data_IF_078560794403
#
_entry.id   IF_078560794403
#
_cell.length_a   1.000
_cell.length_b   1.000
_cell.length_c   1.000
_cell.angle_alpha   90.00
_cell.angle_beta   90.00
_cell.angle_gamma   90.00
#
_symmetry.space_group_name_H-M   'P 1'
#
loop_
_entity.id
_entity.type
_entity.pdbx_description
1 polymer ?
#
# COMPACT_ATOMS: atom_id res chain seq x y z
N UNK A 1 -7.88 0.47 -2.29
CA UNK A 1 -6.73 -0.18 -1.17
C UNK A 1 -6.99 0.39 0.12
N UNK A 2 -7.39 -0.61 1.36
CA UNK A 2 -7.70 -0.08 2.45
C UNK A 2 -6.63 0.37 3.58
N UNK A 3 -6.68 0.66 4.35
CA UNK A 3 -5.65 0.54 5.65
C UNK A 3 -5.88 -0.68 6.36
N UNK A 4 -4.63 -1.62 6.47
CA UNK A 4 -4.77 -2.93 7.12
C UNK A 4 -5.67 -3.25 7.81
N UNK A 5 -5.60 -2.59 9.31
CA UNK A 5 -6.61 -2.24 10.31
C UNK A 5 -7.72 -2.54 9.91
N UNK A 6 -8.25 -1.70 9.13
CA UNK A 6 -9.75 -1.48 8.97
C UNK A 6 -10.35 -2.55 7.82
N UNK A 7 -9.22 -3.07 6.96
CA UNK A 7 -9.62 -4.90 6.30
C UNK A 7 -9.74 -5.76 6.81
N UNK A 8 -8.87 -6.00 7.73
CA UNK A 8 -8.98 -6.95 9.15
C UNK A 8 -10.38 -6.45 10.24
N UNK A 9 -10.59 -5.07 10.46
CA UNK A 9 -11.85 -5.06 11.61
C UNK A 9 -13.46 -5.61 10.17
N UNK A 10 -13.37 -5.03 9.13
CA UNK A 10 -14.40 -5.25 8.02
C UNK A 10 -13.88 -6.73 8.00
N UNK A 11 -13.09 -7.62 8.03
CA UNK A 11 -13.39 -8.72 7.88
C UNK A 11 -14.10 -9.43 9.14
N UNK A 12 -13.71 -9.13 10.64
CA UNK A 12 -14.20 -9.20 11.35
C UNK A 12 -15.97 -8.88 11.35
N UNK A 13 -16.34 -8.54 11.06
CA UNK A 13 -17.61 -8.12 11.14
C UNK A 13 -18.21 -8.86 10.17
N UNK A 14 -17.70 -8.92 9.10
CA UNK A 14 -18.22 -9.92 8.13
C UNK A 14 -18.42 -11.93 8.87
N UNK A 15 -16.72 -12.50 8.86
CA UNK A 15 -16.56 -13.63 9.32
C UNK A 15 -16.66 -13.37 11.23
N UNK A 16 -16.76 -12.78 12.16
CA UNK A 16 -16.98 -12.68 13.36
C UNK A 16 -17.81 -13.49 13.85
N UNK A 17 -18.09 -13.83 15.39
CA UNK A 17 -18.96 -15.06 15.44
C UNK A 17 -20.49 -14.47 15.83
N UNK A 18 -20.83 -13.21 15.06
CA UNK A 18 -22.05 -12.12 15.19
C UNK A 18 -22.00 -11.91 13.33
N UNK A 19 -21.06 -12.06 12.77
CA UNK A 19 -20.80 -11.76 11.29
C UNK A 19 -21.86 -11.96 10.36
N UNK A 20 -21.83 -11.67 9.13
CA UNK A 20 -22.83 -12.18 8.07
C UNK A 20 -22.94 -13.72 7.56
N UNK A 21 -21.85 -13.88 8.01
CA UNK A 21 -20.94 -15.36 7.10
C UNK A 21 -21.85 -16.00 7.82
N UNK A 22 -21.48 -16.09 9.22
CA UNK A 22 -21.79 -16.87 10.24
C UNK A 22 -23.60 -17.00 10.36
N UNK A 23 -23.47 -15.79 10.44
CA UNK A 23 -25.48 -15.71 10.25
C UNK A 23 -25.96 -16.68 9.42
N UNK A 24 -25.49 -16.52 7.90
CA UNK A 24 -25.96 -17.33 6.95
C UNK A 24 -25.79 -18.75 7.24
N UNK A 25 -24.87 -19.05 7.39
CA UNK A 25 -23.89 -20.44 8.19
C UNK A 25 -25.41 -21.44 8.91
N UNK A 26 -25.58 -20.59 10.03
CA UNK A 26 -26.65 -21.20 11.10
C UNK A 26 -27.79 -21.31 10.24
N UNK A 27 -28.30 -20.25 9.14
CA UNK A 27 -29.47 -20.35 8.87
C UNK A 27 -29.47 -21.65 7.90
N UNK A 28 -28.41 -22.17 7.35
CA UNK A 28 -28.45 -23.29 6.42
C UNK A 28 -28.46 -24.37 7.45
N UNK A 29 -28.46 -24.40 9.02
CA UNK A 29 -28.37 -25.91 9.53
C UNK A 29 -26.79 -25.56 10.69
N UNK A 30 -25.55 -25.44 9.94
CA UNK A 30 -24.68 -25.20 10.35
C UNK A 30 -24.55 -25.42 11.94
N UNK A 31 -23.92 -25.66 12.96
CA UNK A 31 -23.66 -24.97 13.97
C UNK A 31 -22.05 -24.70 14.22
N UNK A 32 -22.03 -23.71 15.46
CA UNK A 32 -21.24 -22.84 15.77
C UNK A 32 -20.98 -21.84 14.85
N UNK A 33 -19.39 -21.66 14.23
CA UNK A 33 -19.37 -20.33 13.61
C UNK A 33 -18.22 -21.14 12.36
N UNK A 34 -18.28 -20.63 11.01
CA UNK A 34 -17.85 -21.23 10.22
C UNK A 34 -16.24 -21.51 10.15
N UNK A 35 -15.80 -20.83 10.55
CA UNK A 35 -13.80 -20.27 10.56
C UNK A 35 -14.04 -19.66 11.86
N UNK A 36 -12.62 -19.80 12.64
CA UNK A 36 -12.55 -19.14 13.70
C UNK A 36 -11.62 -17.87 12.74
N UNK A 37 -11.96 -16.34 13.01
CA UNK A 37 -11.57 -15.49 12.16
C UNK A 37 -10.40 -15.31 12.98
N UNK A 38 -10.00 -14.78 14.51
CA UNK A 38 -9.15 -14.75 14.72
C UNK A 38 -8.10 -15.93 15.12
N UNK A 39 -7.43 -15.96 13.52
CA UNK A 39 -6.41 -17.29 13.70
C UNK A 39 -5.59 -16.88 12.48
N UNK A 40 -4.37 -17.27 12.15
CA UNK A 40 -3.73 -17.65 11.59
C UNK A 40 -4.03 -17.30 10.18
N UNK A 41 -5.40 -18.27 9.73
CA UNK A 41 -5.58 -18.59 8.75
C UNK A 41 -6.91 -17.29 8.46
N UNK A 42 -7.55 -16.56 9.62
CA UNK A 42 -8.25 -15.22 9.09
C UNK A 42 -6.97 -14.47 8.76
N UNK A 43 -6.16 -13.90 9.23
CA UNK A 43 -4.72 -13.26 8.79
C UNK A 43 -4.43 -13.36 7.57
N UNK A 44 -4.06 -14.83 6.63
CA UNK A 44 -3.73 -15.02 5.82
C UNK A 44 -4.65 -14.38 4.60
N UNK A 45 -6.18 -15.15 5.09
CA UNK A 45 -7.42 -14.35 4.51
C UNK A 45 -7.76 -13.37 3.84
N UNK A 46 -7.37 -12.40 5.30
CA UNK A 46 -7.66 -10.62 5.02
C UNK A 46 -6.12 -10.29 3.69
N UNK A 47 -4.85 -10.71 4.08
CA UNK A 47 -4.03 -10.34 3.55
C UNK A 47 -3.94 -10.92 2.34
N UNK A 48 -4.75 -11.88 1.77
CA UNK A 48 -4.62 -12.36 -0.06
C UNK A 48 -6.18 -11.70 -0.43
N UNK A 49 -6.99 -11.59 0.40
CA UNK A 49 -8.15 -10.58 -0.42
C UNK A 49 -7.74 -8.76 -0.19
N UNK A 50 -6.49 -8.27 0.52
CA UNK A 50 -6.54 -6.77 0.67
C UNK A 50 -5.24 -6.57 -0.30
N UNK A 51 -4.23 -7.43 -0.56
CA UNK A 51 -2.94 -7.49 -1.10
C UNK A 51 -2.98 -8.18 -2.29
N UNK A 52 -3.95 -9.01 -2.87
CA UNK A 52 -3.87 -9.09 -4.38
C UNK A 52 -3.79 -8.39 -5.62
N UNK A 53 -4.22 -6.80 -5.41
CA UNK A 53 -3.42 -5.74 -6.32
C UNK A 53 -2.60 -5.14 -6.51
N UNK A 54 -1.54 -5.77 -5.44
CA UNK A 54 -0.09 -5.41 -5.23
C UNK A 54 0.35 -6.12 -6.05
N UNK A 55 0.00 -7.49 -6.24
CA UNK A 55 0.73 -8.64 -7.27
C UNK A 55 -0.06 -8.78 -9.05
N UNK A 56 -1.17 -8.25 -8.59
CA UNK A 56 -1.85 -8.33 -9.93
C UNK A 56 -1.43 -7.37 -10.86
N UNK A 57 -1.27 -6.24 -10.02
CA UNK A 57 -0.53 -5.27 -11.78
C UNK A 57 0.70 -5.48 -11.97
N UNK A 58 2.14 -5.94 -11.41
CA UNK A 58 3.24 -6.35 -11.76
C UNK A 58 3.35 -7.66 -12.76
N UNK A 59 2.15 -8.59 -12.63
CA UNK A 59 1.45 -9.70 -13.03
C UNK A 59 1.54 -9.48 -14.26
N UNK A 60 0.43 -8.58 -14.73
CA UNK A 60 -0.55 -8.48 -15.80
C UNK A 60 0.67 -7.19 -16.56
N UNK A 61 1.29 -6.81 -16.33
CA UNK A 61 2.30 -5.79 -16.99
C UNK A 61 3.85 -7.42 -17.37
N UNK A 62 3.89 -8.15 -16.44
CA UNK A 62 4.64 -9.12 -16.98
C UNK A 62 4.08 -10.04 -18.52
N UNK A 63 2.97 -10.04 -18.08
CA UNK A 63 2.17 -10.94 -19.13
C UNK A 63 1.81 -10.20 -20.44
N UNK A 64 1.78 -8.60 -20.06
CA UNK A 64 1.89 -8.34 -21.29
C UNK A 64 2.81 -7.39 -22.04
N UNK A 65 4.02 -7.54 -21.57
CA UNK A 65 5.02 -7.33 -21.95
C UNK A 65 5.80 -8.80 -22.83
N UNK A 66 4.96 -9.94 -22.94
CA UNK A 66 5.26 -11.14 -23.77
C UNK A 66 5.25 -10.57 -25.34
N UNK A 67 5.91 -11.52 -25.58
CA UNK A 67 5.83 -11.76 -27.40
C UNK A 67 5.06 -12.34 -27.69
N UNK A 68 3.57 -12.14 -28.45
CA UNK A 68 3.18 -12.99 -29.49
C UNK A 68 3.39 -13.84 -30.07
N UNK A 69 4.66 -13.22 -30.77
CA UNK A 69 5.23 -14.16 -31.95
C UNK A 69 5.84 -15.46 -31.67
N UNK A 70 5.92 -15.63 -30.25
CA UNK A 70 6.86 -16.75 -29.60
C UNK A 70 5.59 -17.76 -29.26
N UNK A 71 4.76 -17.24 -29.18
CA UNK A 71 3.01 -17.53 -28.93
C UNK A 71 2.48 -18.44 -30.12
N UNK A 72 2.63 -17.46 -31.14
CA UNK A 72 2.23 -17.75 -32.16
C UNK A 72 3.55 -18.91 -33.23
N UNK A 73 4.60 -19.00 -32.88
CA UNK A 73 5.94 -20.49 -33.15
C UNK A 73 5.01 -21.82 -32.54
N UNK A 74 5.30 -21.71 -30.99
CA UNK A 74 4.82 -22.73 -30.61
C UNK A 74 3.96 -23.27 -31.03
N UNK A 75 2.39 -22.61 -31.56
CA UNK A 75 1.21 -23.22 -32.14
C UNK A 75 1.78 -23.53 -33.31
N UNK A 76 2.03 -23.02 -34.20
CA UNK A 76 2.53 -23.42 -35.61
C UNK A 76 3.06 -24.80 -35.56
N UNK A 77 4.15 -24.96 -34.28
CA UNK A 77 4.75 -25.96 -33.97
C UNK A 77 3.83 -27.54 -33.41
N UNK A 78 2.41 -26.99 -33.49
CA UNK A 78 1.39 -28.17 -32.78
C UNK A 78 1.20 -28.16 -31.36
N UNK A 79 1.88 -27.01 -30.49
CA UNK A 79 1.71 -27.35 -29.40
C UNK A 79 0.18 -26.79 -28.94
N UNK A 80 -0.39 -27.58 -28.12
CA UNK A 80 -1.59 -27.29 -27.76
C UNK A 80 -1.87 -25.73 -26.81
N UNK A 81 -2.82 -25.19 -26.61
CA UNK A 81 -2.75 -23.68 -25.77
C UNK A 81 -2.31 -24.04 -23.86
N UNK A 82 -2.49 -25.26 -23.70
CA UNK A 82 -1.63 -25.45 -22.35
C UNK A 82 -0.42 -25.19 -22.45
N UNK A 83 0.25 -25.91 -23.44
CA UNK A 83 1.63 -26.46 -23.55
C UNK A 83 2.23 -25.12 -23.90
N UNK A 84 1.62 -24.06 -24.54
CA UNK A 84 2.43 -22.94 -25.01
C UNK A 84 2.20 -21.94 -23.56
N UNK A 85 1.48 -21.69 -22.99
CA UNK A 85 1.13 -21.19 -21.69
C UNK A 85 2.23 -21.61 -20.99
N UNK A 86 2.46 -23.35 -20.54
CA UNK A 86 3.75 -23.76 -19.78
C UNK A 86 4.47 -23.33 -20.06
N UNK A 87 5.13 -23.70 -21.19
CA UNK A 87 6.38 -23.85 -22.30
C UNK A 87 7.20 -22.24 -22.41
N UNK A 88 6.15 -21.47 -22.70
CA UNK A 88 6.78 -20.23 -23.93
C UNK A 88 5.90 -19.01 -22.73
N UNK A 89 4.56 -18.57 -22.08
CA UNK A 89 3.94 -17.57 -21.61
C UNK A 89 4.63 -17.84 -20.18
N UNK A 90 4.73 -19.10 -19.12
CA UNK A 90 4.69 -19.29 -17.78
C UNK A 90 6.69 -18.53 -17.81
N UNK A 91 6.96 -19.01 -18.53
CA UNK A 91 8.56 -18.92 -18.05
C UNK A 91 9.08 -17.47 -18.08
N UNK A 92 7.96 -16.74 -19.73
CA UNK A 92 9.08 -15.56 -20.22
C UNK A 92 8.01 -14.65 -18.75
N UNK A 93 6.94 -14.56 -18.75
CA UNK A 93 6.75 -14.12 -17.35
C UNK A 93 7.30 -14.28 -15.68
N UNK A 94 8.20 -14.95 -15.95
CA UNK A 94 8.57 -16.07 -14.47
C UNK A 94 8.99 -14.61 -13.83
N UNK A 95 10.41 -13.93 -13.80
CA UNK A 95 10.91 -12.62 -13.43
C UNK A 95 9.75 -11.79 -13.01
N UNK A 96 8.71 -11.51 -13.78
CA UNK A 96 7.34 -10.62 -13.17
C UNK A 96 6.63 -11.02 -11.71
N UNK A 97 6.47 -12.67 -12.11
CA UNK A 97 5.29 -13.31 -11.19
C UNK A 97 6.69 -12.69 -9.81
N UNK A 98 7.80 -13.60 -9.90
CA UNK A 98 8.58 -13.46 -8.64
C UNK A 98 8.70 -12.43 -8.49
N UNK A 99 8.99 -11.25 -8.96
CA UNK A 99 9.06 -9.64 -8.10
C UNK A 99 7.97 -9.58 -7.83
N UNK A 100 6.62 -10.26 -8.29
CA UNK A 100 5.36 -10.20 -7.46
C UNK A 100 4.97 -11.05 -6.28
N UNK A 101 5.42 -12.04 -6.25
CA UNK A 101 6.16 -12.75 -5.03
C UNK A 101 6.52 -11.87 -3.80
N UNK A 102 7.29 -11.40 -4.21
CA UNK A 102 8.71 -11.06 -3.21
C UNK A 102 8.09 -9.53 -2.99
N UNK A 103 7.79 -9.34 -3.24
CA UNK A 103 6.85 -7.49 -3.53
C UNK A 103 5.61 -7.67 -2.07
N UNK A 104 4.86 -8.66 -2.43
CA UNK A 104 3.66 -9.31 -1.76
C UNK A 104 3.99 -9.89 -0.30
N UNK A 105 5.34 -10.84 -0.43
CA UNK A 105 5.71 -11.25 0.70
C UNK A 105 6.38 -9.81 1.87
N UNK A 106 6.76 -8.70 1.29
CA UNK A 106 7.40 -7.93 1.87
C UNK A 106 6.72 -6.76 2.47
N UNK A 107 5.47 -6.90 1.59
CA UNK A 107 3.86 -5.90 2.19
C UNK A 107 3.64 -6.86 3.45
N UNK A 108 3.52 -7.98 3.67
CA UNK A 108 2.65 -8.77 4.32
C UNK A 108 3.62 -9.12 5.79
N UNK A 109 4.69 -8.75 5.65
CA UNK A 109 5.72 -9.57 6.56
C UNK A 109 5.80 -8.17 7.05
N UNK A 110 5.95 -6.74 6.45
CA UNK A 110 6.01 -5.55 7.31
C UNK A 110 4.69 -4.90 7.42
N UNK A 111 3.26 -5.88 7.44
CA UNK A 111 1.94 -5.50 7.81
C UNK A 111 1.95 -5.66 9.44
N UNK A 112 1.47 -4.51 10.30
CA UNK A 112 1.11 -5.07 11.46
C UNK A 112 -0.26 -4.80 11.94
N UNK A 113 -1.06 -4.01 10.84
CA UNK A 113 -2.31 -3.64 10.88
C UNK A 113 -2.91 -4.77 11.22
N UNK A 114 -3.43 -6.00 9.88
CA UNK A 114 -3.60 -6.94 10.41
C UNK A 114 -3.65 -7.74 11.52
N UNK A 115 -2.03 -8.15 11.71
CA UNK A 115 -2.11 -8.91 13.04
C UNK A 115 -1.92 -8.35 14.58
N UNK A 116 -2.16 -7.08 14.32
CA UNK A 116 -2.54 -6.75 15.95
C UNK A 116 -3.86 -6.99 16.02
N UNK A 117 -5.11 -6.59 15.31
CA UNK A 117 -6.69 -7.02 15.21
C UNK A 117 -6.20 -8.41 15.49
N UNK A 118 -6.01 -8.99 14.61
CA UNK A 118 -6.67 -10.77 14.13
C UNK A 118 -5.71 -11.47 14.83
N UNK A 119 -4.36 -11.33 15.06
CA UNK A 119 -3.57 -12.40 16.00
C UNK A 119 -4.44 -12.99 17.55
N UNK A 120 -4.21 -14.20 17.59
CA UNK A 120 -4.53 -14.88 18.52
C UNK A 120 -3.95 -14.67 19.47
N UNK A 121 -4.03 -14.85 20.70
CA UNK A 121 -2.87 -14.60 22.45
C UNK A 121 -1.87 -15.69 22.07
N UNK A 122 -1.96 -16.51 21.42
CA UNK A 122 -0.98 -17.37 21.50
C UNK A 122 0.19 -17.67 20.00
N UNK A 123 -0.44 -16.95 19.24
CA UNK A 123 0.16 -16.00 17.88
C UNK A 123 1.00 -15.38 17.98
N UNK A 124 2.66 -15.61 18.35
CA UNK A 124 3.26 -14.20 18.40
C UNK A 124 4.19 -14.16 17.19
N UNK A 125 3.51 -12.95 16.29
CA UNK A 125 4.00 -12.80 15.36
C UNK A 125 5.05 -11.49 15.36
N UNK A 126 5.90 -11.28 14.81
CA UNK A 126 7.50 -10.73 15.06
C UNK A 126 6.84 -9.43 15.43
N UNK A 127 6.20 -8.68 14.17
CA UNK A 127 5.86 -6.86 13.84
C UNK A 127 4.79 -6.78 15.14
N UNK A 128 4.25 -7.74 16.16
CA UNK A 128 3.24 -7.83 17.03
C UNK A 128 4.37 -7.20 18.45
N UNK A 129 4.78 -8.64 18.56
CA UNK A 129 6.12 -8.99 19.79
C UNK A 129 6.65 -7.18 20.00
N UNK A 130 7.12 -7.25 18.58
CA UNK A 130 8.36 -5.88 18.19
C UNK A 130 7.06 -4.46 19.21
N UNK A 131 6.14 -4.30 18.94
CA UNK A 131 5.37 -3.67 19.07
C UNK A 131 4.78 -3.86 20.59
N UNK A 132 4.72 -4.87 21.56
CA UNK A 132 4.85 -5.01 22.84
C UNK A 132 5.88 -5.01 23.68
N UNK A 133 6.81 -5.21 22.96
CA UNK A 133 8.07 -5.08 24.18
C UNK A 133 8.04 -3.58 24.47
N UNK A 134 7.89 -2.65 23.48
CA UNK A 134 7.67 -0.85 23.77
C UNK A 134 6.29 -0.86 24.58
N UNK A 135 4.90 -0.84 24.30
CA UNK A 135 3.91 -0.63 24.77
C UNK A 135 3.18 -1.16 25.57
N UNK A 136 3.88 -2.25 26.07
CA UNK A 136 3.34 -3.23 27.00
C UNK A 136 4.27 -3.38 28.20
N UNK A 137 5.79 -3.51 27.94
CA UNK A 137 7.03 -3.88 28.99
C UNK A 137 7.87 -2.84 28.64
N UNK A 138 8.06 -1.51 28.10
CA UNK A 138 8.81 -0.35 27.68
C UNK A 138 10.00 -1.00 27.87
N UNK A 139 10.13 -2.03 27.27
CA UNK A 139 11.82 -2.74 26.96
C UNK A 139 12.53 -2.80 25.68
N UNK A 140 12.75 -1.35 25.49
CA UNK A 140 13.16 -0.49 24.35
C UNK A 140 14.51 -1.85 23.41
N UNK A 141 15.31 -2.61 24.38
CA UNK A 141 16.12 -3.37 23.74
C UNK A 141 16.01 -4.31 23.32
N UNK A 142 14.90 -5.17 24.02
CA UNK A 142 14.03 -6.28 22.99
C UNK A 142 13.15 -5.90 22.01
N UNK A 143 12.41 -5.00 22.03
CA UNK A 143 11.80 -4.17 20.58
C UNK A 143 13.21 -3.70 19.67
N UNK A 144 14.20 -3.17 19.99
CA UNK A 144 15.39 -3.32 19.07
C UNK A 144 15.98 -4.10 18.33
N UNK A 145 16.03 -5.27 19.43
CA UNK A 145 16.64 -6.83 18.47
C UNK A 145 15.45 -6.99 17.72
N UNK A 146 14.08 -7.21 17.83
CA UNK A 146 13.28 -7.77 16.99
C UNK A 146 13.21 -7.04 15.65
N UNK A 147 13.23 -5.55 15.91
CA UNK A 147 13.13 -4.62 14.27
C UNK A 147 14.38 -4.67 14.02
N UNK A 148 15.69 -5.27 14.45
CA UNK A 148 16.33 -5.33 13.20
C UNK A 148 16.48 -6.85 12.56
N UNK A 149 16.00 -7.49 13.44
CA UNK A 149 15.64 -9.23 12.78
C UNK A 149 14.79 -8.96 11.64
N UNK A 150 13.90 -8.15 11.70
CA UNK A 150 12.58 -7.65 10.95
C UNK A 150 13.40 -6.91 9.58
N UNK A 151 13.58 -6.20 9.97
CA UNK A 151 14.76 -4.88 9.03
C UNK A 151 15.54 -6.23 7.92
N UNK A 152 16.26 -7.23 9.23
CA UNK A 152 17.25 -7.65 7.97
C UNK A 152 16.59 -8.93 7.17
N UNK A 153 15.09 -9.45 7.67
CA UNK A 153 14.49 -10.03 6.93
C UNK A 153 13.91 -9.41 5.76
N UNK A 154 13.50 -8.19 6.12
CA UNK A 154 13.22 -7.52 4.90
C UNK A 154 14.32 -7.40 4.02
N UNK A 155 15.30 -6.85 4.41
CA UNK A 155 16.50 -6.31 3.05
C UNK A 155 16.70 -7.27 2.55
N UNK A 156 16.72 -8.99 3.14
CA UNK A 156 17.31 -10.07 2.19
C UNK A 156 16.56 -10.13 1.05
N UNK A 157 14.82 -10.24 1.25
CA UNK A 157 14.48 -10.39 0.54
C UNK A 157 14.16 -9.38 -0.46
N UNK A 158 14.53 -8.14 -0.36
CA UNK A 158 14.53 -7.12 -1.24
C UNK A 158 16.02 -7.17 -2.30
N UNK A 159 16.49 -7.97 -1.64
CA UNK A 159 18.09 -8.22 -1.99
C UNK A 159 17.88 -9.53 -3.24
N UNK A 160 16.85 -10.24 -2.69
CA UNK A 160 16.89 -11.38 -3.53
C UNK A 160 15.90 -10.60 -4.63
N UNK A 161 14.39 -9.90 -4.57
CA UNK A 161 13.99 -9.24 -5.93
C UNK A 161 14.69 -8.72 -6.62
N UNK A 162 15.64 -7.57 -6.19
CA UNK A 162 16.80 -7.15 -7.12
C UNK A 162 17.47 -8.02 -8.07
N UNK A 163 18.09 -9.38 -7.18
CA UNK A 163 19.05 -10.03 -8.02
C UNK A 163 18.20 -11.08 -9.20
N UNK A 164 16.79 -11.20 -8.88
CA UNK A 164 15.98 -12.11 -10.06
C UNK A 164 15.17 -11.26 -11.15
N UNK A 165 15.72 -9.71 -10.76
CA UNK A 165 15.02 -9.01 -11.57
C UNK A 165 16.52 -8.42 -12.83
N UNK A 166 17.53 -8.51 -11.84
CA UNK A 166 19.13 -8.41 -12.67
C UNK A 166 19.29 -9.63 -13.82
N UNK A 167 19.45 -8.86 -14.92
CA UNK A 167 20.12 -9.62 -15.89
C UNK A 167 18.95 -10.67 -16.66
N UNK A 168 18.28 -10.18 -16.57
CA UNK A 168 16.24 -10.57 -16.97
C UNK A 168 15.63 -9.85 -18.22
N UNK A 169 16.27 -9.08 -19.32
CA UNK A 169 15.86 -8.25 -20.16
C UNK A 169 15.14 -9.55 -21.15
N UNK A 170 14.07 -9.53 -21.13
CA UNK A 170 13.56 -10.93 -22.26
C UNK A 170 13.18 -9.67 -23.27
N UNK A 171 14.53 -9.32 -23.80
CA UNK A 171 13.95 -8.42 -24.91
C UNK A 171 13.44 -9.06 -26.51
N UNK A 172 12.15 -7.86 -26.29
CA UNK A 172 11.41 -8.67 -27.97
C UNK A 172 12.09 -8.79 -28.90
N UNK A 173 11.58 -10.29 -29.55
CA UNK A 173 12.27 -10.26 -31.20
C UNK A 173 11.67 -9.38 -31.79
N UNK A 174 10.70 -9.03 -32.26
CA UNK A 174 9.98 -7.66 -32.51
C UNK A 174 10.59 -6.36 -32.29
N UNK A 175 11.00 -5.92 -31.59
CA UNK A 175 11.26 -4.57 -30.75
C UNK A 175 9.67 -3.82 -29.62
N UNK A 176 8.59 -4.34 -30.14
CA UNK A 176 7.61 -4.16 -29.84
C UNK A 176 6.79 -5.51 -28.93
N UNK A 177 6.11 -4.64 -27.84
CA UNK A 177 5.60 -6.03 -26.67
C UNK A 177 3.93 -5.55 -27.62
N UNK A 178 4.13 -6.61 -28.64
CA UNK A 178 2.77 -7.24 -29.21
C UNK A 178 1.48 -7.92 -28.39
N UNK A 179 1.29 -7.99 -26.80
CA UNK A 179 0.84 -8.31 -25.49
C UNK A 179 0.22 -10.00 -26.74
N UNK A 180 0.45 -10.85 -25.14
CA UNK A 180 0.05 -11.75 -25.22
C UNK A 180 -1.61 -12.28 -25.81
N UNK A 181 -1.79 -12.82 -27.04
CA UNK A 181 -3.24 -12.84 -27.48
C UNK A 181 -4.37 -13.64 -26.60
N UNK A 182 -5.72 -12.97 -27.40
CA UNK A 182 -6.60 -12.76 -26.27
C UNK A 182 -7.34 -14.31 -26.11
N UNK A 183 -7.51 -14.58 -25.30
CA UNK A 183 -8.28 -15.78 -24.83
C UNK A 183 -9.24 -16.24 -25.53
N UNK A 184 -9.24 -17.18 -26.55
CA UNK A 184 -10.38 -17.33 -27.22
C UNK A 184 -11.05 -18.47 -26.55
N UNK A 185 -12.28 -18.12 -26.23
CA UNK A 185 -12.93 -18.93 -25.36
C UNK A 185 -14.39 -18.43 -24.95
N UNK A 186 -15.44 -18.12 -25.18
CA UNK A 186 -16.68 -17.51 -24.69
C UNK A 186 -16.98 -18.22 -22.91
N UNK A 187 -17.24 -19.92 -23.20
CA UNK A 187 -17.13 -20.18 -21.84
C UNK A 187 -15.74 -20.08 -20.78
N UNK A 188 -14.43 -20.02 -20.98
CA UNK A 188 -13.46 -19.85 -20.35
C UNK A 188 -13.48 -18.22 -19.94
N UNK A 189 -13.74 -17.29 -21.02
CA UNK A 189 -14.19 -16.11 -20.39
C UNK A 189 -15.37 -15.79 -19.49
N UNK A 190 -16.43 -16.27 -19.35
CA UNK A 190 -17.15 -16.47 -18.56
C UNK A 190 -16.84 -16.75 -17.11
N UNK A 191 -16.20 -18.20 -17.35
CA UNK A 191 -15.89 -18.51 -15.88
C UNK A 191 -14.88 -17.85 -15.27
N UNK A 192 -13.99 -17.22 -15.87
CA UNK A 192 -12.74 -16.11 -15.53
C UNK A 192 -13.41 -15.04 -14.87
N UNK A 193 -14.49 -14.34 -15.81
CA UNK A 193 -15.49 -13.26 -15.30
C UNK A 193 -15.96 -13.40 -14.03
N UNK A 194 -17.07 -14.90 -14.01
CA UNK A 194 -17.45 -15.22 -12.59
C UNK A 194 -16.55 -15.39 -11.51
N UNK A 195 -15.21 -15.72 -11.67
CA UNK A 195 -14.28 -16.28 -10.59
C UNK A 195 -14.04 -15.07 -10.24
N UNK A 196 -13.40 -13.61 -11.42
CA UNK A 196 -13.17 -12.36 -10.33
C UNK A 196 -14.42 -11.46 -9.80
N UNK A 197 -15.03 -11.91 -10.22
CA UNK A 197 -16.60 -11.37 -9.86
C UNK A 197 -16.58 -11.73 -7.88
N UNK A 198 -16.32 -13.40 -7.71
CA UNK A 198 -16.46 -13.82 -6.30
C UNK A 198 -15.21 -13.58 -5.68
N UNK A 199 -14.05 -13.25 -6.50
CA UNK A 199 -13.11 -12.61 -5.79
C UNK A 199 -12.87 -11.69 -5.32
N UNK A 200 -13.62 -10.36 -5.94
CA UNK A 200 -14.00 -9.34 -5.30
C UNK A 200 -15.44 -9.12 -4.83
N UNK A 201 -16.06 -9.90 -4.76
CA UNK A 201 -17.06 -10.00 -3.66
C UNK A 201 -16.57 -9.62 -2.80
N UNK A 202 -15.87 -10.66 -2.12
CA UNK A 202 -15.36 -10.81 -0.55
C UNK A 202 -14.89 -9.44 -0.10
N UNK A 203 -14.04 -8.41 -0.59
CA UNK A 203 -13.81 -6.69 -0.48
C UNK A 203 -14.92 -6.31 -0.38
N UNK A 204 -16.03 -6.30 -1.44
CA UNK A 204 -16.76 -5.43 -1.56
C UNK A 204 -17.93 -5.69 -0.08
N UNK A 205 -17.96 -7.16 0.30
CA UNK A 205 -19.14 -7.18 0.84
C UNK A 205 -18.46 -6.76 2.63
N UNK A 206 -16.94 -6.70 2.77
CA UNK A 206 -16.48 -6.38 3.79
C UNK A 206 -16.66 -4.61 4.15
N UNK A 207 -16.18 -3.85 2.68
CA UNK A 207 -16.30 -2.44 2.79
C UNK A 207 -17.93 -2.18 2.94
N UNK A 208 -18.81 -3.50 2.55
CA UNK A 208 -20.71 -2.78 3.01
C UNK A 208 -20.72 -3.05 4.11
N UNK A 209 -20.33 -3.71 5.02
CA UNK A 209 -19.97 -3.92 6.61
C UNK A 209 -19.78 -3.04 7.41
N UNK A 210 -18.61 -2.44 6.62
CA UNK A 210 -18.29 -1.29 7.23
C UNK A 210 -18.89 0.03 7.42
N UNK A 211 -19.63 0.17 6.00
CA UNK A 211 -21.30 1.31 5.85
C UNK A 211 -22.13 0.94 6.90
N UNK A 212 -22.46 -0.35 6.78
CA UNK A 212 -23.50 -0.85 7.60
C UNK A 212 -23.26 -0.08 8.75
N UNK A 213 -22.02 -0.61 9.14
CA UNK A 213 -21.67 -0.31 10.97
C UNK A 213 -21.79 1.16 10.86
N UNK A 214 -21.14 1.84 10.29
CA UNK A 214 -21.19 2.77 10.55
C UNK A 214 -22.07 4.05 10.61
N UNK A 215 -23.43 3.30 10.05
CA UNK A 215 -24.74 4.42 10.14
C UNK A 215 -26.10 3.19 10.90
N UNK A 216 -25.27 2.30 11.72
CA UNK A 216 -26.31 1.25 12.83
C UNK A 216 -26.21 1.84 13.88
N UNK A 217 -27.22 2.23 14.33
CA UNK A 217 -27.52 2.64 15.73
C UNK A 217 -26.99 1.69 16.76
N UNK A 218 -27.33 -0.16 16.97
CA UNK A 218 -27.27 -1.21 17.50
C UNK A 218 -26.94 -2.17 16.29
N UNK A 219 -25.94 -3.36 16.59
CA UNK A 219 -26.08 -4.19 15.54
C UNK A 219 -25.23 -5.52 16.27
N UNK A 220 -26.16 -6.48 17.07
CA UNK A 220 -25.47 -7.55 17.05
C UNK A 220 -25.74 -9.02 16.96
N UNK A 221 -27.01 -9.14 16.90
CA UNK A 221 -27.79 -10.44 16.85
C UNK A 221 -28.32 -10.74 15.68
N UNK A 222 -28.52 -9.85 14.75
CA UNK A 222 -29.55 -9.79 13.55
C UNK A 222 -28.12 -9.90 12.30
N UNK A 223 -28.73 -10.20 10.79
CA UNK A 223 -27.81 -10.11 9.75
C UNK A 223 -27.93 -8.50 9.27
N UNK A 224 -29.00 -7.91 9.58
CA UNK A 224 -28.79 -6.29 9.36
C UNK A 224 -29.08 -5.56 10.99
N UNK A 225 -28.87 -4.32 10.67
CA UNK A 225 -28.37 -3.36 11.98
C UNK A 225 -30.28 -3.05 12.30
N UNK A 226 -30.05 -3.18 13.96
CA UNK A 226 -31.75 -2.58 14.21
C UNK A 226 -32.18 -1.80 13.75
N UNK A 227 -31.46 -0.63 13.60
CA UNK A 227 -31.96 0.62 13.20
C UNK A 227 -30.72 1.20 12.72
N UNK A 228 -30.92 2.69 11.66
CA UNK A 228 -30.06 3.80 11.48
C UNK A 228 -29.94 4.91 11.57
N UNK A 229 -28.94 5.94 11.52
CA UNK A 229 -28.75 6.80 12.48
C UNK A 229 -27.52 7.62 11.48
N UNK A 230 -27.27 8.84 11.31
CA UNK A 230 -26.26 9.29 11.09
C UNK A 230 -25.26 10.34 12.38
N UNK A 231 -26.08 9.38 13.65
CA UNK A 231 -25.24 10.14 14.53
C UNK A 231 -23.48 10.20 14.82
N UNK A 232 -23.07 9.25 14.31
CA UNK A 232 -21.42 8.71 14.04
C UNK A 232 -21.09 9.48 13.34
N UNK A 233 -21.64 10.42 12.36
CA UNK A 233 -21.19 11.19 11.34
C UNK A 233 -21.07 12.44 11.85
N UNK A 234 -22.31 12.89 12.98
CA UNK A 234 -22.23 14.28 13.49
C UNK A 234 -21.35 14.19 14.71
N UNK A 235 -21.46 13.25 15.37
CA UNK A 235 -20.36 13.06 16.39
C UNK A 235 -18.53 13.52 16.31
N UNK A 236 -18.83 12.19 14.63
CA UNK A 236 -17.38 12.45 14.41
C UNK A 236 -16.78 13.73 13.91
N UNK A 237 -17.61 14.45 13.10
CA UNK A 237 -17.20 16.03 12.49
C UNK A 237 -17.47 17.41 14.09
N UNK A 238 -17.75 16.90 15.25
CA UNK A 238 -18.05 17.94 16.35
C UNK A 238 -16.70 17.66 17.51
N UNK A 239 -16.26 16.02 17.65
CA UNK A 239 -15.57 15.88 18.43
C UNK A 239 -14.48 15.06 17.44
N UNK A 240 -13.90 14.69 16.97
CA UNK A 240 -12.83 14.14 16.10
C UNK A 240 -12.14 14.96 14.62
N UNK A 241 -12.65 16.26 15.05
CA UNK A 241 -12.28 17.28 13.55
C UNK A 241 -11.10 17.19 13.26
N UNK A 242 -10.34 17.64 14.83
CA UNK A 242 -9.05 17.64 14.85
C UNK A 242 -8.48 16.60 14.22
N UNK A 243 -8.62 15.14 14.44
CA UNK A 243 -7.90 14.44 14.20
C UNK A 243 -8.34 14.41 12.08
N UNK A 244 -8.71 14.62 11.48
CA UNK A 244 -9.27 15.05 10.46
C UNK A 244 -7.75 16.08 9.50
N UNK A 245 -8.09 17.05 10.80
CA UNK A 245 -7.37 18.14 9.72
C UNK A 245 -5.83 17.71 10.44
N UNK A 246 -5.57 17.33 11.45
CA UNK A 246 -3.67 16.62 11.68
C UNK A 246 -3.91 15.69 10.46
N UNK A 247 -4.51 15.11 9.93
CA UNK A 247 -3.91 14.09 8.94
C UNK A 247 -4.00 14.99 7.70
N UNK A 248 -4.42 15.71 6.96
CA UNK A 248 -4.37 16.62 5.80
C UNK A 248 -3.32 17.37 6.35
N UNK A 249 -2.67 17.76 7.45
CA UNK A 249 -2.05 18.48 7.89
C UNK A 249 -0.76 17.71 7.67
N UNK A 250 -0.58 16.82 8.00
CA UNK A 250 0.81 15.72 8.16
C UNK A 250 1.10 14.99 6.94
N UNK A 251 -0.14 14.72 5.80
CA UNK A 251 -0.18 14.59 5.01
C UNK A 251 0.29 15.07 3.58
N UNK A 252 0.29 16.70 4.11
CA UNK A 252 0.33 17.71 3.50
C UNK A 252 1.93 18.12 3.24
N UNK A 253 2.28 18.36 4.76
CA UNK A 253 3.87 18.51 4.99
C UNK A 253 4.66 17.36 4.71
N UNK A 254 4.11 15.93 4.75
CA UNK A 254 4.95 14.65 3.91
C UNK A 254 5.05 15.23 2.54
N UNK A 255 3.91 16.14 1.82
CA UNK A 255 3.65 15.56 0.65
C UNK A 255 5.66 16.86 0.10
N UNK A 256 5.08 18.01 0.42
CA UNK A 256 5.40 18.95 0.04
C UNK A 256 7.57 18.57 0.30
N UNK A 257 7.95 17.86 1.70
CA UNK A 257 8.80 17.81 2.20
C UNK A 257 9.25 16.06 0.93
N UNK A 258 8.94 15.59 0.45
CA UNK A 258 9.25 14.75 -0.75
C UNK A 258 9.24 15.10 -1.80
N UNK A 259 8.12 16.05 -2.13
CA UNK A 259 8.31 16.79 -3.48
C UNK A 259 10.10 17.28 -4.07
N UNK A 260 10.01 18.31 -2.48
CA UNK A 260 11.91 18.98 -2.09
C UNK A 260 12.94 17.58 -2.87
N UNK A 261 12.83 16.78 -1.78
CA UNK A 261 13.85 15.78 -2.04
C UNK A 261 13.52 14.76 -3.20
N UNK A 262 12.55 14.45 -3.55
CA UNK A 262 12.85 13.61 -4.81
C UNK A 262 12.77 14.04 -6.46
N UNK A 263 12.64 15.89 -6.35
CA UNK A 263 13.03 16.34 -7.37
C UNK A 263 14.80 16.65 -8.06
N UNK A 264 15.58 16.83 -6.42
CA UNK A 264 16.91 16.43 -6.19
C UNK A 264 17.16 15.20 -6.40
N UNK A 265 16.89 14.22 -5.64
CA UNK A 265 17.28 12.98 -6.50
C UNK A 265 17.14 12.26 -7.26
N UNK A 266 15.91 12.50 -8.06
CA UNK A 266 15.62 11.87 -9.50
C UNK A 266 16.29 12.66 -10.27
N UNK A 267 17.35 13.98 -10.40
CA UNK A 267 18.27 14.58 -10.89
C UNK A 267 19.09 14.12 -11.32
N UNK A 268 19.81 13.40 -9.44
CA UNK A 268 20.98 13.43 -9.54
C UNK A 268 21.17 11.79 -10.12
N UNK A 269 20.32 11.22 -9.82
CA UNK A 269 20.11 9.53 -10.48
C UNK A 269 20.18 9.64 -11.59
N UNK A 270 18.94 10.45 -12.54
CA UNK A 270 18.64 10.54 -13.92
C UNK A 270 20.21 11.06 -14.57
N UNK A 271 20.20 12.37 -14.50
CA UNK A 271 21.64 13.24 -14.74
C UNK A 271 23.02 12.75 -14.43
N UNK A 272 23.16 12.26 -13.11
CA UNK A 272 24.91 11.86 -12.78
C UNK A 272 25.12 10.15 -12.74
N UNK A 273 24.23 9.70 -12.85
CA UNK A 273 24.26 8.48 -12.97
C UNK A 273 24.40 7.52 -11.55
N UNK A 274 23.84 8.10 -10.67
CA UNK A 274 24.05 8.04 -9.06
C UNK A 274 23.51 6.62 -8.59
N UNK A 275 23.54 5.39 -8.63
CA UNK A 275 23.49 4.33 -8.14
C UNK A 275 23.50 4.19 -6.49
N UNK A 276 24.23 4.88 -5.86
CA UNK A 276 24.36 4.87 -4.36
C UNK A 276 22.77 5.53 -4.03
N UNK A 277 22.78 6.54 -4.57
CA UNK A 277 20.92 7.50 -4.20
C UNK A 277 19.79 6.80 -4.80
N UNK A 278 20.28 6.02 -5.80
CA UNK A 278 19.01 5.31 -5.97
C UNK A 278 18.20 4.17 -5.48
N UNK A 279 20.15 3.34 -4.74
CA UNK A 279 20.06 2.52 -3.34
C UNK A 279 19.49 2.73 -2.38
N UNK A 280 19.95 4.15 -2.76
CA UNK A 280 19.33 4.44 -0.83
C UNK A 280 18.19 5.40 -0.55
N UNK A 281 17.45 5.38 -1.90
CA UNK A 281 15.66 5.83 -1.82
C UNK A 281 15.13 4.72 -1.97
N UNK A 282 15.52 3.72 -2.24
CA UNK A 282 14.52 2.77 -2.44
C UNK A 282 14.40 1.37 -0.83
N UNK A 283 15.58 1.97 0.22
CA UNK A 283 15.70 1.22 1.35
C UNK A 283 14.19 1.64 2.36
N UNK A 284 13.75 2.77 1.91
CA UNK A 284 12.39 2.60 3.34
C UNK A 284 10.97 2.28 2.71
N UNK A 285 11.55 1.78 1.64
CA UNK A 285 10.21 0.46 1.10
C UNK A 285 10.27 -0.64 2.05
N UNK A 286 11.16 -0.80 2.35
CA UNK A 286 11.59 -2.47 2.71
C UNK A 286 11.74 -1.94 4.38
N UNK A 287 11.88 -1.34 4.60
CA UNK A 287 11.49 -0.78 6.55
C UNK A 287 10.34 -1.06 7.03
N UNK A 288 9.74 -1.78 7.77
CA UNK A 288 8.54 -2.05 8.35
C UNK A 288 8.15 -0.72 9.33
N UNK A 289 6.88 -0.41 9.07
CA UNK A 289 6.58 1.06 10.18
C UNK A 289 7.04 1.39 11.35
N UNK A 290 6.47 0.04 11.87
CA UNK A 290 6.98 -0.13 13.49
C UNK A 290 8.68 -0.23 13.39
N UNK A 291 9.19 -0.95 13.11
CA UNK A 291 10.75 -0.56 13.13
C UNK A 291 11.63 0.54 12.73
N UNK A 292 11.06 1.45 11.58
CA UNK A 292 11.38 3.30 11.22
C UNK A 292 10.68 3.88 12.83
N UNK A 293 9.48 3.77 13.46
CA UNK A 293 8.79 4.05 14.64
C UNK A 293 10.01 4.18 15.78
N UNK A 294 10.21 3.09 16.15
CA UNK A 294 11.23 2.72 17.00
C UNK A 294 12.49 3.21 16.49
N UNK A 295 12.78 3.16 15.44
CA UNK A 295 14.61 3.85 15.52
C UNK A 295 14.31 5.20 15.93
N UNK A 296 13.58 6.03 15.01
CA UNK A 296 13.44 7.41 14.89
C UNK A 296 13.03 7.89 16.21
N UNK A 297 12.67 7.08 17.21
CA UNK A 297 12.15 7.32 18.35
C UNK A 297 13.59 7.53 19.39
N UNK A 298 14.36 6.09 19.55
CA UNK A 298 15.06 6.03 19.86
C UNK A 298 15.89 7.48 19.87
N UNK A 299 16.51 7.90 18.16
CA UNK A 299 17.00 8.61 17.21
C UNK A 299 17.01 10.14 18.27
N UNK A 300 15.66 10.66 17.87
CA UNK A 300 15.10 11.61 18.37
C UNK A 300 14.90 12.13 20.23
N UNK A 301 14.72 11.23 20.72
CA UNK A 301 14.38 11.37 22.20
C UNK A 301 15.75 12.25 23.06
N UNK A 302 16.78 12.08 22.63
CA UNK A 302 17.68 12.81 23.51
C UNK A 302 18.65 13.67 22.69
N UNK A 303 19.14 14.93 23.30
CA UNK A 303 19.57 16.10 22.74
C UNK A 303 20.43 15.74 21.74
N UNK A 304 20.99 17.07 20.42
CA UNK A 304 20.67 18.16 20.52
C UNK A 304 19.07 18.09 19.79
N UNK A 305 18.41 17.16 19.13
CA UNK A 305 17.35 17.36 18.56
C UNK A 305 16.21 16.37 19.72
N UNK A 306 15.23 17.02 20.37
CA UNK A 306 14.19 16.22 20.59
C UNK A 306 13.15 16.52 20.43
N UNK A 307 12.69 15.43 19.27
CA UNK A 307 11.73 16.09 18.45
C UNK A 307 10.38 14.48 18.88
N UNK A 308 10.55 13.75 19.33
CA UNK A 308 10.47 12.86 20.13
C UNK A 308 8.37 13.38 20.30
N UNK A 309 7.26 13.09 19.94
CA UNK A 309 5.83 13.69 20.88
C UNK A 309 5.84 15.02 19.93
N UNK A 310 6.29 15.26 18.71
CA UNK A 310 5.81 16.55 17.95
C UNK A 310 5.17 16.00 16.81
N UNK A 311 4.46 16.76 16.02
CA UNK A 311 4.46 16.74 14.90
C UNK A 311 5.32 16.57 13.42
N UNK A 312 6.28 17.48 14.05
CA UNK A 312 7.62 17.58 13.31
C UNK A 312 8.23 16.19 12.51
N UNK A 313 8.09 15.39 13.72
CA UNK A 313 8.80 14.39 13.61
C UNK A 313 8.03 12.76 13.11
N UNK A 314 6.82 12.89 12.86
CA UNK A 314 5.59 12.48 12.17
C UNK A 314 5.81 12.73 10.77
N UNK A 315 5.72 13.63 10.25
CA UNK A 315 5.87 14.36 9.11
C UNK A 315 7.41 13.57 8.32
N UNK A 316 8.51 14.15 9.36
CA UNK A 316 9.28 13.50 8.96
C UNK A 316 9.84 11.58 8.90
N UNK A 317 8.94 11.23 9.53
CA UNK A 317 8.61 9.35 9.60
C UNK A 317 8.27 9.24 8.72
N UNK A 318 6.95 9.93 7.70
CA UNK A 318 5.65 9.68 7.21
C UNK A 318 7.09 9.80 5.13
N UNK A 319 7.26 10.94 5.42
CA UNK A 319 8.69 11.42 4.14
C UNK A 319 9.22 10.12 4.57
N UNK A 320 10.05 9.79 5.08
CA UNK A 320 11.06 8.97 4.60
C UNK A 320 10.40 7.94 4.27
N UNK A 321 9.22 7.08 4.86
CA UNK A 321 8.64 6.28 4.57
C UNK A 321 7.72 5.77 2.74
N UNK A 322 7.32 7.43 3.13
CA UNK A 322 6.76 7.44 1.55
C UNK A 322 7.53 8.05 0.15
N UNK A 323 8.46 9.16 0.56
CA UNK A 323 8.91 9.89 -0.16
C UNK A 323 10.03 8.77 -1.44
N UNK A 324 10.36 7.30 -1.48
CA UNK A 324 10.51 6.58 -2.45
C UNK A 324 9.46 6.30 -3.46
N UNK A 325 8.31 6.46 -3.57
CA UNK A 325 6.73 6.22 -4.04
C UNK A 325 6.87 7.72 -5.22
N UNK A 326 7.36 8.98 -4.95
CA UNK A 326 7.52 10.17 -5.43
C UNK A 326 8.92 10.17 -6.03
N UNK A 327 9.86 9.84 -5.70
CA UNK A 327 10.99 9.66 -6.36
C UNK A 327 11.27 8.63 -7.34
N UNK A 328 9.98 7.90 -7.80
CA UNK A 328 10.14 6.89 -8.68
C UNK A 328 8.89 7.37 -9.95
N UNK A 329 8.23 7.85 -9.29
CA UNK A 329 7.61 8.87 -9.91
C UNK A 329 8.09 10.04 -10.83
N UNK A 330 8.41 10.91 -10.07
CA UNK A 330 9.68 11.85 -10.55
C UNK A 330 10.40 11.33 -11.43
N UNK A 331 11.36 10.31 -11.37
CA UNK A 331 12.45 9.65 -11.83
C UNK A 331 12.03 9.05 -13.32
N UNK A 332 11.01 8.43 -13.26
CA UNK A 332 10.00 8.22 -14.75
C UNK A 332 9.82 9.46 -15.41
N UNK A 333 9.62 10.81 -14.78
CA UNK A 333 8.93 11.70 -15.91
C UNK A 333 10.54 12.59 -16.30
N UNK A 334 11.83 12.29 -15.71
CA UNK A 334 12.83 12.79 -15.79
C UNK A 334 13.54 12.15 -16.75
N UNK A 335 13.40 10.76 -16.68
CA UNK A 335 14.51 10.04 -18.00
C UNK A 335 13.60 10.40 -19.11
N UNK A 336 12.20 11.05 -19.44
CA UNK A 336 11.37 11.73 -20.68
C UNK A 336 11.83 12.31 -21.63
N UNK A 337 12.56 13.72 -20.32
CA UNK A 337 13.00 15.09 -20.55
C UNK A 337 14.26 14.88 -21.01
N UNK A 338 14.30 15.34 -22.54
CA UNK A 338 15.57 15.11 -23.16
C UNK A 338 16.89 16.37 -22.17
N UNK A 339 17.74 15.85 -22.72
CA UNK A 339 19.27 16.94 -22.02
C UNK A 339 19.49 18.14 -22.91
N UNK A 340 19.47 18.29 -24.03
CA UNK A 340 19.09 19.33 -25.16
C UNK A 340 18.34 20.37 -24.26
N UNK A 341 17.38 20.34 -23.72
CA UNK A 341 15.96 21.36 -22.92
C UNK A 341 17.20 22.23 -21.80
N UNK A 342 17.81 20.97 -21.14
CA UNK A 342 18.68 21.31 -20.14
C UNK A 342 20.06 22.49 -20.56
N UNK A 343 20.42 22.17 -21.43
CA UNK A 343 21.44 22.44 -22.25
C UNK A 343 21.50 24.00 -23.57
N UNK A 344 20.21 24.00 -23.44
CA UNK A 344 19.58 25.10 -24.11
C UNK A 344 19.15 26.62 -23.25
N UNK A 345 18.76 25.79 -22.15
CA UNK A 345 18.30 27.09 -21.26
C UNK A 345 20.25 27.36 -20.57
N UNK A 346 20.51 26.82 -20.18
CA UNK A 346 22.30 27.37 -20.03
C UNK A 346 22.90 27.83 -20.88
N UNK A 347 22.40 27.24 -22.42
CA UNK A 347 23.08 28.18 -23.17
C UNK A 347 23.00 29.72 -23.32
N UNK A 348 21.37 29.80 -22.82
CA UNK A 348 20.67 31.17 -22.70
C UNK A 348 21.32 31.47 -21.75
N UNK A 349 22.32 31.37 -20.54
CA UNK A 349 22.81 32.06 -19.37
C UNK A 349 22.18 31.63 -17.80
N UNK A 350 21.32 30.84 -18.03
CA UNK A 350 20.51 30.61 -17.07
C UNK A 350 21.49 29.40 -16.10
N UNK A 351 21.50 30.05 -14.65
CA UNK A 351 22.32 29.09 -13.76
C UNK A 351 21.69 27.78 -13.42
N UNK A 352 22.54 26.04 -13.32
CA UNK A 352 21.97 24.60 -13.07
C UNK A 352 20.71 25.28 -12.70
N UNK A 353 20.53 25.68 -11.28
CA UNK A 353 19.80 25.93 -10.28
C UNK A 353 18.43 26.64 -11.18
N UNK A 354 18.41 27.55 -11.61
CA UNK A 354 17.71 28.57 -12.42
C UNK A 354 17.05 27.20 -13.76
N UNK A 355 18.04 26.85 -14.46
CA UNK A 355 17.53 25.95 -15.22
C UNK A 355 16.75 24.96 -14.52
N UNK A 356 16.91 24.37 -13.07
CA UNK A 356 16.30 22.92 -12.43
C UNK A 356 14.55 23.86 -11.76
N UNK A 357 14.41 24.96 -11.98
CA UNK A 357 13.38 25.68 -10.87
C UNK A 357 12.27 25.83 -12.42
N UNK A 358 12.98 26.48 -13.42
CA UNK A 358 12.61 27.24 -14.21
C UNK A 358 12.14 26.29 -15.81
N UNK A 359 12.56 25.34 -15.45
CA UNK A 359 12.73 24.83 -17.04
C UNK A 359 12.33 23.59 -16.33
N UNK A 360 13.10 22.24 -16.33
CA UNK A 360 12.94 20.94 -16.03
C UNK A 360 11.50 20.96 -14.56
N UNK A 361 11.44 21.46 -13.29
CA UNK A 361 10.48 21.36 -12.16
C UNK A 361 9.41 21.32 -13.12
N UNK A 362 8.74 22.38 -13.63
CA UNK A 362 7.54 22.93 -14.26
C UNK A 362 6.90 21.06 -15.36
N UNK A 363 8.72 20.54 -16.43
CA UNK A 363 8.82 19.54 -17.25
C UNK A 363 8.10 18.17 -16.06
N UNK A 364 8.87 18.16 -14.95
CA UNK A 364 8.75 17.01 -14.39
C UNK A 364 7.18 17.00 -13.63
N UNK A 365 6.44 18.33 -13.33
CA UNK A 365 5.07 18.37 -12.73
C UNK A 365 4.27 17.05 -13.21
N UNK A 366 4.25 15.83 -14.42
CA UNK A 366 3.11 15.55 -13.94
C UNK A 366 3.69 14.27 -13.05
N UNK A 367 4.75 13.71 -12.94
CA UNK A 367 5.49 12.81 -12.44
C UNK A 367 5.55 13.55 -10.62
N UNK A 368 5.70 14.68 -10.45
CA UNK A 368 5.07 15.46 -9.17
C UNK A 368 4.08 14.94 -8.65
N UNK A 369 2.56 15.04 -9.63
CA UNK A 369 1.25 15.19 -8.98
C UNK A 369 0.86 13.63 -8.96
N UNK A 370 1.45 12.51 -9.66
CA UNK A 370 1.26 11.25 -9.77
C UNK A 370 2.01 10.58 -7.98
N UNK A 371 3.16 10.79 -8.33
CA UNK A 371 4.09 10.65 -6.61
C UNK A 371 3.59 11.00 -5.90
N UNK A 372 2.96 12.44 -5.82
CA UNK A 372 2.50 13.65 -4.44
C UNK A 372 1.15 12.77 -4.24
N UNK A 373 -0.11 12.39 -5.30
CA UNK A 373 -0.91 11.69 -4.87
C UNK A 373 -0.87 10.37 -4.28
N UNK A 374 0.09 9.69 -4.66
CA UNK A 374 -0.06 8.41 -3.75
C UNK A 374 0.31 8.58 -2.28
N UNK A 375 1.89 9.49 -2.15
CA UNK A 375 2.34 10.01 -1.44
C UNK A 375 1.40 10.40 -0.37
N UNK A 376 0.37 11.26 -0.76
CA UNK A 376 -0.75 11.66 0.07
C UNK A 376 -1.50 10.90 0.67
N UNK A 377 -2.20 9.75 -0.01
CA UNK A 377 -2.86 8.58 0.14
C UNK A 377 -2.22 7.86 0.91
N UNK A 378 -1.03 7.42 0.62
CA UNK A 378 -0.14 6.30 1.58
C UNK A 378 -0.50 6.87 2.73
N UNK A 379 0.03 8.00 3.39
CA UNK A 379 0.58 8.81 4.56
C UNK A 379 -0.90 9.08 5.21
N UNK A 380 -2.33 8.99 4.85
CA UNK A 380 -3.49 9.64 5.61
C UNK A 380 -4.01 8.25 5.80
N UNK A 381 -3.19 6.83 5.16
CA UNK A 381 -3.61 5.62 5.56
C UNK A 381 -2.38 5.04 6.81
N UNK A 382 -1.35 5.85 7.06
CA UNK A 382 -0.42 5.18 7.92
C UNK A 382 -0.47 5.02 9.37
N UNK A 383 -0.78 4.07 9.92
CA UNK A 383 -1.17 3.63 10.82
C UNK A 383 0.10 3.48 12.13
N UNK A 384 1.07 2.30 11.48
CA UNK A 384 1.99 1.69 12.32
C UNK A 384 3.13 2.64 12.49
N UNK A 385 3.34 3.51 12.03
CA UNK A 385 4.19 5.04 12.77
C UNK A 385 3.76 5.41 13.31
N UNK A 386 2.12 5.84 13.28
CA UNK A 386 1.30 6.87 14.05
C UNK A 386 1.01 6.24 15.36
N UNK A 387 0.91 4.75 15.74
CA UNK A 387 0.57 4.39 16.89
C UNK A 387 1.46 4.29 18.21
N UNK A 388 3.08 4.53 17.20
CA UNK A 388 4.03 4.84 18.07
C UNK A 388 4.51 5.93 18.19
N UNK A 389 3.88 6.87 17.49
CA UNK A 389 4.87 8.11 17.60
C UNK A 389 3.79 9.62 17.64
N UNK A 390 2.89 9.44 17.48
CA UNK A 390 1.66 10.31 16.96
C UNK A 390 1.04 10.65 18.88
N UNK A 391 1.76 11.93 19.23
CA UNK A 391 1.13 12.15 20.66
C UNK A 391 -0.69 12.87 20.27
N UNK A 392 -1.23 12.87 21.25
CA UNK A 392 -2.34 12.68 21.78
C UNK A 392 -3.29 14.13 20.48
N UNK A 393 -2.42 15.37 20.84
CA UNK A 393 -2.52 16.45 19.69
C UNK A 393 -2.37 16.48 18.59
N UNK A 394 -1.55 15.34 18.00
CA UNK A 394 -1.07 15.28 16.33
C UNK A 394 -1.67 13.57 15.83
N UNK A 395 -2.55 13.20 16.68
CA UNK A 395 -3.33 11.57 16.43
C UNK A 395 -4.27 12.49 14.90
N UNK A 396 -3.68 11.56 13.86
CA UNK A 396 -4.46 10.93 12.61
C UNK A 396 -5.76 10.35 12.96
N UNK A 397 -6.33 10.96 11.63
CA UNK A 397 -7.74 9.95 11.39
C UNK A 397 -7.66 8.21 11.89
N UNK A 398 -6.23 7.76 11.04
CA UNK A 398 -6.06 6.33 11.08
C UNK A 398 -5.60 5.68 12.21
N UNK A 399 -4.78 6.45 13.22
CA UNK A 399 -4.42 6.25 14.84
C UNK A 399 -5.89 6.24 15.71
N UNK A 400 -6.88 6.74 15.41
CA UNK A 400 -8.66 7.56 15.81
C UNK A 400 -9.26 6.31 15.65
N UNK A 401 -9.34 5.64 14.47
CA UNK A 401 -10.27 4.71 14.23
C UNK A 401 -9.45 3.53 15.02
N UNK A 402 -8.21 3.10 14.67
CA UNK A 402 -7.42 2.19 15.50
C UNK A 402 -8.03 2.11 17.10
N UNK A 403 -7.71 3.41 17.74
CA UNK A 403 -8.27 3.87 19.26
C UNK A 403 -9.30 3.39 19.61
N UNK A 404 -10.65 4.12 18.85
CA UNK A 404 -11.87 3.37 19.12
C UNK A 404 -11.88 1.99 18.76
N UNK A 405 -11.60 1.67 17.84
CA UNK A 405 -11.64 0.34 18.12
C UNK A 405 -11.66 -0.78 19.16
N UNK A 406 -10.14 -0.39 19.91
CA UNK A 406 -9.66 -1.03 21.02
C UNK A 406 -10.42 -0.24 22.41
N UNK A 407 -11.29 0.75 22.14
CA UNK A 407 -11.97 1.14 23.27
C UNK A 407 -13.77 0.94 23.00
N UNK A 408 -13.91 -0.47 22.09
CA UNK A 408 -15.28 -1.02 21.53
C UNK A 408 -16.09 -0.03 20.81
N UNK A 409 -15.69 1.34 20.41
CA UNK A 409 -16.56 2.07 19.75
C UNK A 409 -16.87 2.03 18.30
N UNK A 410 -17.41 1.14 18.09
CA UNK A 410 -17.11 0.27 16.49
C UNK A 410 -18.11 1.15 15.82
N UNK A 411 -18.93 1.58 15.90
CA UNK A 411 -19.61 2.58 14.82
C UNK A 411 -19.02 3.89 15.07
N UNK A 412 -18.72 4.66 15.86
CA UNK A 412 -17.63 5.91 15.39
C UNK A 412 -16.73 5.34 14.41
N UNK A 413 -15.30 4.03 15.03
CA UNK A 413 -14.42 3.55 14.19
C UNK A 413 -15.02 3.50 12.76
N UNK A 414 -16.44 2.87 12.65
CA UNK A 414 -16.75 2.63 11.49
C UNK A 414 -16.76 4.04 10.71
N UNK A 415 -17.80 4.99 11.28
CA UNK A 415 -17.85 6.05 10.42
C UNK A 415 -17.09 7.04 9.50
N UNK A 416 -15.27 6.25 10.87
CA UNK A 416 -13.82 7.75 10.23
C UNK A 416 -13.18 6.69 9.35
N UNK A 417 -13.35 5.20 9.11
CA UNK A 417 -12.94 4.37 8.41
C UNK A 417 -13.43 4.72 6.76
N UNK A 418 -15.05 5.37 6.60
CA UNK A 418 -15.52 5.20 5.54
C UNK A 418 -15.29 6.48 5.42
N UNK A 419 -14.78 7.50 5.90
CA UNK A 419 -14.20 8.64 5.76
C UNK A 419 -13.07 8.76 5.25
N UNK A 420 -12.67 7.73 5.55
CA UNK A 420 -10.74 7.33 5.06
C UNK A 420 -11.19 6.93 3.67
N UNK A 421 -12.08 5.84 3.28
CA UNK A 421 -12.10 4.87 2.20
C UNK A 421 -12.63 6.06 1.16
N UNK A 422 -13.47 6.81 1.65
CA UNK A 422 -14.05 7.94 0.31
C UNK A 422 -13.19 8.89 -0.09
N UNK A 423 -12.39 9.86 1.20
CA UNK A 423 -10.91 10.10 0.60
C UNK A 423 -10.03 9.69 -0.10
N UNK A 424 -9.77 8.54 0.18
CA UNK A 424 -9.01 7.80 -0.56
C UNK A 424 -9.64 7.72 -2.09
N UNK A 425 -10.57 7.00 -2.04
CA UNK A 425 -11.28 6.72 -3.74
C UNK A 425 -11.45 8.34 -4.72
N UNK A 426 -12.00 9.15 -3.77
CA UNK A 426 -11.49 10.27 -4.67
C UNK A 426 -10.68 10.89 -4.97
N UNK A 427 -9.62 10.97 -4.40
CA UNK A 427 -8.06 11.50 -4.42
C UNK A 427 -7.50 10.21 -5.77
N UNK A 428 -7.76 9.12 -5.60
CA UNK A 428 -7.25 7.76 -6.19
C UNK A 428 -8.10 8.28 -8.01
N UNK A 429 -9.27 8.59 -7.73
CA UNK A 429 -9.91 8.58 -9.43
C UNK A 429 -9.66 9.91 -9.81
N UNK A 430 -9.11 11.26 -8.87
CA UNK A 430 -8.92 12.09 -9.60
C UNK A 430 -6.97 12.27 -9.96
N UNK A 431 -6.18 11.08 -9.54
CA UNK A 431 -4.92 10.79 -10.29
C UNK A 431 -5.21 10.14 -11.19
N UNK A 432 -6.67 8.92 -11.85
CA UNK A 432 -6.34 7.86 -13.11
C UNK A 432 -6.83 9.73 -14.23
N UNK A 433 -7.89 10.45 -13.41
CA UNK A 433 -8.32 11.56 -14.53
C UNK A 433 -7.26 12.01 -14.89
N UNK A 434 -6.04 12.81 -14.21
CA UNK A 434 -4.85 13.59 -14.56
C UNK A 434 -3.87 12.87 -15.32
N UNK A 435 -3.74 11.38 -15.10
CA UNK A 435 -2.63 10.39 -15.78
C UNK A 435 -3.08 9.96 -17.14
N UNK A 436 -4.81 10.22 -17.34
CA UNK A 436 -5.49 9.85 -18.49
C UNK A 436 -5.09 10.59 -19.62
N UNK A 437 -5.35 12.37 -19.34
CA UNK A 437 -5.09 13.10 -19.63
C UNK A 437 -4.17 13.84 -19.77
N UNK A 438 -2.94 12.83 -20.06
CA UNK A 438 -1.41 13.22 -20.30
C UNK A 438 -1.02 11.75 -21.30
N UNK A 439 -1.71 10.94 -21.38
CA UNK A 439 -1.35 10.23 -22.53
C UNK A 439 -2.37 10.23 -24.08
N UNK A 440 -2.95 11.52 -24.33
CA UNK A 440 -3.31 11.83 -25.66
C UNK A 440 -2.74 13.14 -25.90
#
# INVERSE_FOLDING_TARGET
>A
MMPTFISSYAFMLMFGQTGWVNHLWRALGGEGVLFEVQSMLGIILVQVFFFFPYALWPMVAAFRAGDSALEEASRNLGAKGWFTFLGVTLPLAGPGILSSMLLVFTISFSDFGTPIIMAPKNLNLIVVEAYREIAGFFNWTGSAILTVVMVGVAALFFWLQRWVIRGKEYGTISGKPTGSGRVKGKGLNRFLSLYSLLVLLVPLLAVGSIFLSSIATTWGHHALPDGYTLKHYTALFSTSSGNILNSLILAMGALLLSVVIAVFVSWFVVRRGSVSLDWLSSIPLVVPGIALGIALIQTFNTPPLRLTGTGILLVIAYTIRRMPYMIRSTMGTMMAIRRDVEEASVSLGASPFMTMVTVVGPLMLPGIIAGGILVFVTVIKETSISILMAPTDWAPMSLAVFQNLLRGEFYTASAMSIVIIVLVILLQNFAGKLTRDQLY
#
